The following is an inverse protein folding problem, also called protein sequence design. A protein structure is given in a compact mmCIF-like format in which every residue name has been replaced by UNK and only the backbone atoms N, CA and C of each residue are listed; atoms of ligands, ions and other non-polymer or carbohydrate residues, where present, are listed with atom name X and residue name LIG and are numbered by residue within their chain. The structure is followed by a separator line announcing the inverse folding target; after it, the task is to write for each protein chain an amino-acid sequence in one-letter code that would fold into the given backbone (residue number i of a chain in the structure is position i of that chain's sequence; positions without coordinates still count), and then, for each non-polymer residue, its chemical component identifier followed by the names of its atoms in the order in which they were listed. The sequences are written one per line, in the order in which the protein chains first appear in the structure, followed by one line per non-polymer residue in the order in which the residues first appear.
data_IF_017465356852
#
_entry.id   IF_017465356852
#
_cell.length_a   1.000
_cell.length_b   1.000
_cell.length_c   1.000
_cell.angle_alpha   90.00
_cell.angle_beta   90.00
_cell.angle_gamma   90.00
#
_symmetry.space_group_name_H-M   'P 1'
#
loop_
_entity.id
_entity.type
_entity.pdbx_description
1 polymer ?
#
# COMPACT_ATOMS: atom_id res chain seq x y z
N UNK A 1 24.25 9.37 12.69
CA UNK A 1 23.44 9.06 13.48
C UNK A 1 22.75 7.81 13.47
N UNK A 2 22.85 7.09 14.89
CA UNK A 2 22.74 5.81 15.49
C UNK A 2 21.19 5.57 15.23
N UNK A 3 20.94 4.55 15.00
CA UNK A 3 19.10 4.28 14.79
C UNK A 3 18.83 3.85 15.64
N UNK A 4 17.88 5.07 16.72
CA UNK A 4 17.63 4.62 17.92
C UNK A 4 16.72 3.10 17.97
N UNK A 5 17.54 2.50 19.02
CA UNK A 5 16.72 1.52 19.43
C UNK A 5 15.41 1.48 20.31
N UNK A 6 14.04 1.65 19.64
CA UNK A 6 12.89 1.42 19.75
C UNK A 6 12.78 0.34 21.03
N UNK A 7 12.95 0.56 22.19
CA UNK A 7 12.03 -0.64 23.29
C UNK A 7 10.98 -0.91 22.54
N UNK A 8 10.10 -1.95 21.87
CA UNK A 8 8.88 -2.64 22.10
C UNK A 8 8.82 -2.78 23.56
N UNK A 9 7.73 -1.94 24.23
CA UNK A 9 7.50 -2.48 25.81
C UNK A 9 6.51 -3.63 25.32
N UNK A 10 7.14 -5.13 25.96
CA UNK A 10 6.91 -5.95 26.42
C UNK A 10 6.52 -5.73 27.96
N UNK A 11 4.92 -5.35 27.25
CA UNK A 11 3.82 -5.69 28.17
C UNK A 11 2.93 -7.03 28.12
N UNK A 12 3.58 -7.54 28.82
CA UNK A 12 3.07 -9.03 29.47
C UNK A 12 2.54 -10.01 27.96
N UNK A 13 2.71 -10.72 27.22
CA UNK A 13 2.18 -11.77 27.07
C UNK A 13 1.31 -12.23 26.13
N UNK A 14 0.42 -10.92 25.71
CA UNK A 14 -0.69 -10.90 24.73
C UNK A 14 -0.31 -10.00 23.92
N UNK A 15 -0.02 -10.14 22.70
CA UNK A 15 0.26 -9.23 21.38
C UNK A 15 -1.68 -8.88 21.22
N UNK A 16 -1.72 -7.92 21.75
CA UNK A 16 -2.79 -6.80 21.78
C UNK A 16 -3.15 -6.47 20.09
N UNK A 17 -4.21 -6.88 19.50
CA UNK A 17 -3.95 -6.05 17.88
C UNK A 17 -3.97 -4.55 18.33
N UNK A 18 -3.55 -3.95 17.25
CA UNK A 18 -3.61 -2.36 17.37
C UNK A 18 -5.32 -1.74 17.31
N UNK A 19 -5.20 -1.18 17.90
CA UNK A 19 -6.44 -0.07 18.35
C UNK A 19 -6.54 0.69 16.55
N UNK A 20 -5.80 1.04 16.29
CA UNK A 20 -5.48 2.07 15.26
C UNK A 20 -4.44 2.11 14.40
N UNK A 21 -4.58 1.59 13.00
CA UNK A 21 -3.48 1.54 12.25
C UNK A 21 -3.69 3.20 11.11
N UNK A 22 -2.94 3.96 10.74
CA UNK A 22 -2.51 4.43 9.72
C UNK A 22 -1.89 3.98 8.32
N UNK A 23 -3.11 3.72 7.39
CA UNK A 23 -2.27 2.82 6.10
C UNK A 23 -1.95 4.06 5.03
N UNK A 24 -0.98 4.11 4.23
CA UNK A 24 -0.59 4.76 3.23
C UNK A 24 -0.52 4.47 1.77
N UNK A 25 -1.49 4.85 1.28
CA UNK A 25 -1.67 4.37 -0.41
C UNK A 25 -1.19 5.90 -0.91
N UNK A 26 -0.38 6.18 -1.39
CA UNK A 26 -0.12 7.62 -1.74
C UNK A 26 -0.09 8.27 -2.93
N UNK A 27 0.17 7.27 -3.92
CA UNK A 27 0.23 7.27 -5.05
C UNK A 27 -0.80 6.62 -6.12
N UNK A 28 -1.25 5.89 -5.19
CA UNK A 28 -3.04 5.34 -5.99
C UNK A 28 -3.94 5.86 -4.84
N UNK A 29 -5.24 5.59 -5.15
CA UNK A 29 -6.61 5.89 -4.18
C UNK A 29 -7.44 4.39 -4.18
N UNK A 30 -7.24 3.78 -2.98
CA UNK A 30 -8.36 2.82 -2.56
C UNK A 30 -9.52 2.87 -3.31
N UNK A 31 -9.95 4.18 -3.41
CA UNK A 31 -11.34 4.01 -4.22
C UNK A 31 -11.47 4.03 -5.75
N UNK A 32 -10.18 4.29 -6.18
CA UNK A 32 -10.37 4.02 -7.31
C UNK A 32 -10.13 2.62 -8.16
N UNK A 33 -10.78 2.41 -9.39
CA UNK A 33 -11.44 1.08 -9.77
C UNK A 33 -9.94 0.54 -9.96
N UNK A 34 -9.69 -0.83 -9.72
CA UNK A 34 -8.48 -1.42 -10.47
C UNK A 34 -8.40 -1.89 -11.53
N UNK A 35 -7.33 -1.81 -12.16
CA UNK A 35 -7.22 -2.02 -13.78
C UNK A 35 -7.48 -0.33 -14.81
N UNK A 36 -7.32 0.59 -13.96
CA UNK A 36 -7.54 1.90 -14.47
C UNK A 36 -6.38 3.01 -13.88
N UNK A 37 -5.39 3.49 -14.88
CA UNK A 37 -4.79 4.56 -14.67
C UNK A 37 -3.55 3.62 -13.64
N UNK A 38 -2.87 4.23 -12.54
CA UNK A 38 -2.19 3.66 -11.73
C UNK A 38 -2.90 2.51 -10.48
N UNK A 39 -4.35 2.37 -10.71
CA UNK A 39 -4.93 1.33 -9.61
C UNK A 39 -5.29 0.22 -10.38
N UNK A 40 -4.27 -1.06 -9.11
CA UNK A 40 -3.87 -2.57 -9.90
C UNK A 40 -4.57 -3.13 -8.39
N UNK A 41 -3.28 -4.00 -8.71
CA UNK A 41 -3.46 -5.31 -7.17
C UNK A 41 -3.43 -4.69 -6.15
N UNK A 42 -1.96 -3.49 -5.93
CA UNK A 42 -1.81 -3.13 -4.90
C UNK A 42 -3.38 -2.04 -3.92
N UNK A 43 -3.99 -1.79 -4.89
CA UNK A 43 -5.54 -1.14 -4.45
C UNK A 43 -6.50 -1.93 -3.68
N UNK A 44 -6.53 -3.63 -4.17
CA UNK A 44 -7.21 -4.75 -3.96
C UNK A 44 -6.65 -5.08 -2.82
N UNK A 45 -5.13 -5.33 -2.82
CA UNK A 45 -4.42 -5.74 -1.26
C UNK A 45 -4.79 -4.77 -0.41
N UNK A 46 -4.52 -3.51 -0.39
CA UNK A 46 -4.93 -2.62 0.66
C UNK A 46 -6.13 -2.06 0.63
N UNK A 47 -7.29 -2.09 0.33
CA UNK A 47 -8.75 -2.30 0.60
C UNK A 47 -9.38 -3.77 1.23
N UNK A 48 -8.48 -5.01 0.90
CA UNK A 48 -9.14 -6.11 1.66
C UNK A 48 -8.66 -5.94 2.93
N UNK A 49 -6.79 -6.00 3.14
CA UNK A 49 -6.17 -5.64 3.86
C UNK A 49 -6.60 -4.87 5.16
N UNK A 50 -6.77 -3.94 4.75
CA UNK A 50 -7.78 -2.78 5.42
C UNK A 50 -9.37 -3.12 5.95
N UNK A 51 -9.90 -4.09 5.43
CA UNK A 51 -11.58 -4.45 5.77
C UNK A 51 -11.19 -5.24 6.76
N UNK A 52 -10.23 -6.53 6.65
CA UNK A 52 -9.69 -7.88 7.48
C UNK A 52 -9.28 -6.92 8.95
N UNK A 53 -8.63 -6.30 8.95
CA UNK A 53 -7.89 -5.44 10.32
C UNK A 53 -9.11 -4.84 10.90
N UNK A 54 -10.08 -4.35 10.08
CA UNK A 54 -11.67 -3.83 10.92
C UNK A 54 -12.16 -5.11 11.33
N UNK A 55 -12.35 -6.11 11.08
CA UNK A 55 -13.17 -7.23 11.57
C UNK A 55 -12.50 -7.64 12.29
N UNK A 56 -11.48 -7.91 12.76
CA UNK A 56 -10.43 -7.76 13.78
C UNK A 56 -10.45 -7.33 14.71
N UNK A 57 -11.48 -5.87 14.59
CA UNK A 57 -11.24 -4.97 15.82
C UNK A 57 -10.26 -3.62 15.56
N UNK A 58 -9.21 -3.83 14.63
CA UNK A 58 -8.70 -2.73 14.34
C UNK A 58 -9.32 -1.12 13.50
N UNK A 59 -9.47 -0.10 13.73
CA UNK A 59 -9.76 0.68 13.21
C UNK A 59 -8.39 1.16 12.25
N UNK A 60 -9.19 1.05 10.80
CA UNK A 60 -8.24 1.49 10.22
C UNK A 60 -8.32 3.13 8.85
N UNK A 61 -7.26 3.89 8.72
CA UNK A 61 -7.68 5.40 8.18
C UNK A 61 -6.27 4.85 6.82
N UNK A 62 -7.04 5.06 5.88
CA UNK A 62 -6.21 4.94 4.72
C UNK A 62 -6.21 6.49 4.50
N UNK A 63 -5.00 6.66 4.34
CA UNK A 63 -4.13 7.82 3.51
C UNK A 63 -4.38 7.80 2.53
N UNK A 64 -4.66 8.87 1.43
CA UNK A 64 -4.10 8.94 0.13
C UNK A 64 -4.43 10.34 -0.43
N UNK A 65 -3.36 10.79 -1.51
CA UNK A 65 -3.55 12.08 -2.29
C UNK A 65 -4.62 12.09 -2.86
N UNK A 66 -5.58 13.52 -3.05
CA UNK A 66 -6.60 14.09 -3.04
C UNK A 66 -5.85 14.55 -4.83
N UNK A 67 -6.47 13.58 -5.79
CA UNK A 67 -6.32 14.08 -7.25
C UNK A 67 -7.61 15.05 -7.60
N UNK A 68 -8.50 15.35 -7.07
CA UNK A 68 -9.75 16.24 -7.54
C UNK A 68 -10.05 16.97 -6.39
N UNK A 69 -10.49 18.45 -6.53
CA UNK A 69 -11.20 18.84 -5.53
C UNK A 69 -12.20 18.95 -5.28
N UNK A 70 -13.09 18.00 -5.41
CA UNK A 70 -14.43 17.12 -5.70
C UNK A 70 -14.58 16.11 -4.52
N UNK A 71 -13.09 16.04 -4.03
CA UNK A 71 -13.10 14.51 -3.62
C UNK A 71 -13.11 15.08 -2.03
N UNK A 72 -14.29 14.20 -0.99
CA UNK A 72 -14.54 14.18 0.22
C UNK A 72 -13.63 14.14 1.04
N UNK A 73 -13.24 15.13 1.75
CA UNK A 73 -12.05 14.83 2.90
C UNK A 73 -11.82 13.62 3.60
N UNK A 74 -12.67 13.03 3.73
CA UNK A 74 -13.40 11.89 4.49
C UNK A 74 -14.06 10.89 3.87
N UNK A 75 -13.59 9.70 3.16
CA UNK A 75 -14.98 9.23 3.06
C UNK A 75 -14.91 7.56 3.97
N UNK A 76 -15.88 6.79 4.32
CA UNK A 76 -15.80 5.61 5.18
C UNK A 76 -16.38 4.67 3.79
N UNK A 77 -15.28 4.00 3.77
CA UNK A 77 -14.82 2.71 2.48
C UNK A 77 -15.84 1.61 3.05
N UNK A 78 -15.81 0.99 4.85
CA UNK A 78 -16.30 0.09 5.17
C UNK A 78 -16.47 0.35 6.58
N UNK A 79 -17.20 -0.37 6.92
CA UNK A 79 -17.33 -0.32 9.30
C UNK A 79 -15.82 -0.23 9.68
N UNK A 80 -15.76 0.96 10.24
CA UNK A 80 -14.21 0.69 10.80
C UNK A 80 -13.34 0.73 9.60
N UNK A 81 -12.86 1.36 8.76
CA UNK A 81 -12.55 1.85 7.47
C UNK A 81 -12.58 3.28 6.84
N UNK A 82 -11.87 4.04 6.93
CA UNK A 82 -11.86 5.02 6.27
C UNK A 82 -10.87 5.61 5.31
N UNK A 83 -11.40 6.54 4.19
CA UNK A 83 -10.44 7.06 3.44
C UNK A 83 -10.25 8.35 3.77
N UNK A 84 -9.04 8.54 4.19
CA UNK A 84 -8.67 10.23 3.94
C UNK A 84 -8.02 10.89 2.56
N UNK A 85 -8.41 11.75 2.24
CA UNK A 85 -7.33 12.55 0.96
C UNK A 85 -7.07 13.76 1.45
N UNK A 86 -5.40 13.93 1.36
CA UNK A 86 -4.65 14.94 1.53
C UNK A 86 -4.13 14.84 0.64
N UNK A 87 -4.41 16.87 0.65
CA UNK A 87 -4.01 17.43 -0.58
C UNK A 87 -2.75 18.04 -0.41
N UNK A 88 -2.50 18.03 -1.42
CA UNK A 88 -0.49 18.26 -2.15
C UNK A 88 -0.21 17.83 -3.37
N UNK A 89 -0.13 19.51 -3.44
CA UNK A 89 0.61 20.24 -5.03
C UNK A 89 -0.59 19.72 -5.56
N UNK A 90 -1.04 19.95 -7.44
CA UNK A 90 -2.03 20.20 -8.02
C UNK A 90 -3.10 19.04 -7.87
N UNK A 91 -3.93 19.06 -8.14
CA UNK A 91 -5.08 17.91 -7.90
C UNK A 91 -5.48 16.93 -9.53
N UNK A 92 -5.15 18.24 -10.78
CA UNK A 92 -4.90 17.29 -11.59
C UNK A 92 -4.02 17.50 -12.16
N UNK A 93 -3.30 16.04 -13.44
CA UNK A 93 -1.77 16.83 -13.95
C UNK A 93 -0.93 16.21 -13.28
N UNK A 94 -0.70 15.87 -12.22
CA UNK A 94 0.38 15.62 -11.34
C UNK A 94 0.60 14.19 -11.85
N UNK A 95 1.96 14.24 -12.95
CA UNK A 95 2.57 12.41 -13.06
C UNK A 95 3.00 12.03 -11.66
N UNK A 96 2.93 10.61 -11.80
CA UNK A 96 3.65 9.47 -10.61
C UNK A 96 5.05 10.00 -10.49
N UNK A 97 5.66 10.01 -11.65
CA UNK A 97 7.44 10.93 -11.38
C UNK A 97 7.55 11.86 -10.78
N UNK A 98 6.65 12.46 -10.65
CA UNK A 98 6.96 14.32 -10.15
C UNK A 98 6.12 14.07 -9.02
N UNK A 99 5.26 12.84 -8.42
CA UNK A 99 4.85 12.64 -6.67
C UNK A 99 6.39 12.79 -5.66
N UNK A 100 7.43 12.30 -5.63
CA UNK A 100 8.25 12.55 -4.89
C UNK A 100 8.91 13.99 -4.73
N UNK A 101 8.28 15.15 -5.25
CA UNK A 101 8.27 16.94 -4.89
C UNK A 101 7.30 16.75 -4.12
N UNK A 102 6.11 16.05 -4.19
CA UNK A 102 4.87 16.36 -3.22
C UNK A 102 4.76 15.86 -1.52
N UNK A 103 6.13 14.82 -1.33
CA UNK A 103 6.06 13.95 -0.11
C UNK A 103 6.25 14.85 1.30
N UNK A 104 6.52 16.04 0.85
CA UNK A 104 6.81 17.10 2.35
C UNK A 104 5.16 17.61 2.43
N UNK A 105 4.72 17.52 1.32
CA UNK A 105 3.53 18.24 1.84
C UNK A 105 2.60 17.61 1.89
N UNK A 106 2.45 16.04 1.72
CA UNK A 106 1.75 14.74 2.20
C UNK A 106 1.94 14.63 3.44
N UNK A 107 3.42 14.72 4.30
CA UNK A 107 3.83 14.62 5.39
C UNK A 107 2.95 15.57 6.00
N UNK A 108 3.11 16.95 5.78
CA UNK A 108 2.32 17.63 6.69
C UNK A 108 0.92 18.00 7.15
N UNK A 109 0.40 16.94 5.82
CA UNK A 109 -1.08 17.04 5.75
C UNK A 109 -1.64 16.12 6.64
N UNK A 110 -0.67 14.39 6.46
CA UNK A 110 -0.74 13.35 7.65
C UNK A 110 -0.43 13.81 9.18
N UNK A 111 0.87 14.50 9.01
CA UNK A 111 1.19 15.08 10.94
C UNK A 111 -0.32 16.16 11.13
N UNK A 112 -0.74 17.08 10.16
CA UNK A 112 -1.98 17.55 10.70
C UNK A 112 -2.96 16.71 11.37
N UNK A 113 -3.43 15.97 10.49
CA UNK A 113 -4.02 14.88 10.51
C UNK A 113 -4.70 14.26 12.12
N UNK A 114 -3.20 13.88 12.25
CA UNK A 114 -2.94 12.88 14.08
C UNK A 114 -2.63 14.02 14.76
N UNK A 115 -1.83 15.35 14.65
CA UNK A 115 -1.96 16.46 15.55
C UNK A 115 -3.66 16.70 16.09
N UNK A 116 -4.85 16.62 15.39
CA UNK A 116 -6.34 16.90 15.52
C UNK A 116 -6.56 15.79 16.63
N UNK A 117 -6.03 14.85 16.88
CA UNK A 117 -5.99 14.21 17.85
C UNK A 117 -5.50 13.98 19.09
N UNK A 118 -5.68 13.48 20.16
CA UNK A 118 -5.44 13.14 21.42
C UNK A 118 -3.62 12.39 20.92
N UNK A 119 -2.56 12.28 22.02
CA UNK A 119 -1.12 11.82 21.39
C UNK A 119 -1.42 10.52 21.79
N UNK A 120 -0.67 9.82 20.69
CA UNK A 120 -0.88 8.42 20.66
C UNK A 120 -2.04 7.86 19.57
N UNK A 121 -2.72 8.66 18.92
CA UNK A 121 -3.90 8.25 17.83
C UNK A 121 -3.93 6.68 17.56
N UNK A 122 -2.81 6.91 16.46
CA UNK A 122 -2.35 5.64 15.60
C UNK A 122 -1.00 4.83 16.33
N UNK A 123 -1.32 3.48 16.38
CA UNK A 123 -0.30 2.36 17.10
C UNK A 123 0.62 1.97 16.43
N UNK A 124 -0.03 2.53 14.98
CA UNK A 124 0.93 1.42 13.66
C UNK A 124 0.89 2.49 12.66
N UNK A 125 1.70 2.42 12.15
CA UNK A 125 1.76 2.78 10.33
C UNK A 125 2.20 1.57 9.54
N UNK A 126 1.07 1.33 8.23
CA UNK A 126 1.39 0.41 7.23
C UNK A 126 1.53 0.94 6.41
N UNK A 127 2.31 1.44 5.22
CA UNK A 127 2.56 2.13 3.93
C UNK A 127 2.91 1.07 2.80
N UNK A 128 2.45 1.19 1.47
CA UNK A 128 2.31 0.53 0.50
C UNK A 128 3.27 1.30 -0.56
N UNK A 129 4.16 0.66 -1.15
CA UNK A 129 4.89 1.87 -1.80
C UNK A 129 5.59 2.28 -1.75
N UNK A 130 7.01 2.36 -2.14
CA UNK A 130 8.32 3.41 -1.68
C UNK A 130 7.48 4.57 -1.61
N UNK A 131 6.85 5.26 -2.12
CA UNK A 131 6.24 6.76 -2.23
C UNK A 131 5.38 6.82 -0.79
N UNK A 132 4.58 6.43 -0.29
CA UNK A 132 4.43 6.28 0.92
C UNK A 132 5.16 5.47 2.37
N UNK A 133 6.34 4.68 1.99
CA UNK A 133 7.23 4.06 3.20
C UNK A 133 7.75 6.10 3.29
N UNK A 134 8.57 6.66 2.55
CA UNK A 134 9.18 7.84 2.77
C UNK A 134 7.96 8.33 3.41
N UNK A 135 7.15 8.90 3.58
CA UNK A 135 6.01 9.59 3.91
C UNK A 135 5.42 8.70 5.69
N UNK A 136 5.34 7.66 5.13
CA UNK A 136 5.43 6.40 6.53
C UNK A 136 6.69 6.45 7.45
N UNK A 137 7.71 7.04 6.91
CA UNK A 137 9.09 6.81 7.74
C UNK A 137 8.98 8.14 9.01
N UNK A 138 8.95 9.18 7.91
CA UNK A 138 9.11 10.45 8.91
C UNK A 138 7.82 10.34 9.71
N UNK A 139 6.65 10.55 9.49
CA UNK A 139 5.58 10.35 10.26
C UNK A 139 5.83 9.43 11.37
N UNK A 140 6.23 7.90 11.54
CA UNK A 140 6.63 6.92 12.27
C UNK A 140 7.82 7.53 13.55
N UNK A 141 8.64 8.45 12.86
CA UNK A 141 9.50 9.15 14.02
C UNK A 141 9.20 9.87 14.43
N UNK A 142 8.16 10.97 14.26
CA UNK A 142 7.47 12.22 14.73
C UNK A 142 6.57 11.47 16.32
N UNK A 143 5.53 10.41 15.41
CA UNK A 143 4.66 9.88 16.37
C UNK A 143 5.11 8.77 17.36
N UNK A 144 6.28 8.44 17.15
CA UNK A 144 6.95 7.38 17.60
C UNK A 144 6.28 5.95 17.85
N UNK A 145 6.05 5.79 16.59
CA UNK A 145 5.37 4.24 16.42
C UNK A 145 6.04 3.36 15.23
N UNK A 146 5.55 2.19 15.48
CA UNK A 146 6.37 0.98 14.72
C UNK A 146 5.91 1.12 12.73
N UNK A 147 6.87 1.57 12.13
CA UNK A 147 6.37 1.56 10.73
C UNK A 147 6.65 0.22 10.13
N UNK A 148 5.34 -0.95 9.30
CA UNK A 148 5.73 -1.61 9.05
C UNK A 148 5.10 -1.09 7.14
N UNK A 149 6.05 -2.25 6.34
CA UNK A 149 6.00 -1.84 4.74
C UNK A 149 5.87 -2.91 4.36
N UNK A 150 5.34 -2.57 2.88
CA UNK A 150 5.07 -3.56 1.62
C UNK A 150 5.34 -2.84 0.46
N UNK A 151 6.53 -3.63 -0.43
CA UNK A 151 6.63 -3.09 -1.37
C UNK A 151 6.08 -3.06 -2.53
N UNK A 152 5.39 -4.35 -2.73
CA UNK A 152 4.58 -4.65 -4.11
C UNK A 152 5.28 -4.23 -5.19
N UNK A 153 5.99 -3.71 -5.32
CA UNK A 153 7.56 -3.42 -6.82
C UNK A 153 8.49 -2.85 -6.29
N UNK A 154 9.81 -3.15 -6.87
CA UNK A 154 11.35 -2.89 -6.74
C UNK A 154 11.67 -2.67 -7.57
N UNK A 155 12.88 -1.21 -7.50
CA UNK A 155 13.32 -0.55 -8.61
C UNK A 155 14.07 -2.22 -9.20
N UNK A 156 15.50 -2.44 -7.87
CA UNK A 156 16.64 -3.39 -8.46
C UNK A 156 15.86 -4.62 -8.96
N UNK A 157 14.90 -5.16 -8.49
CA UNK A 157 14.34 -6.28 -9.15
C UNK A 157 13.84 -5.72 -10.77
N UNK A 158 13.05 -5.02 -11.14
CA UNK A 158 12.52 -4.54 -12.41
C UNK A 158 13.61 -4.36 -13.40
N UNK A 159 14.92 -3.42 -12.44
CA UNK A 159 16.28 -3.22 -13.63
C UNK A 159 16.97 -4.87 -14.03
N UNK A 160 17.03 -5.44 -12.87
CA UNK A 160 17.26 -6.91 -13.43
C UNK A 160 16.79 -7.83 -14.39
N UNK A 161 15.69 -7.19 -14.54
CA UNK A 161 14.29 -8.21 -15.57
C UNK A 161 14.16 -7.33 -16.78
N UNK A 162 14.95 -6.14 -16.92
CA UNK A 162 14.87 -5.12 -18.19
C UNK A 162 14.33 -5.88 -19.77
N UNK A 163 13.87 -5.76 -20.51
CA UNK A 163 13.83 -6.12 -21.82
C UNK A 163 14.67 -5.20 -22.68
N UNK A 164 15.38 -5.56 -23.83
CA UNK A 164 16.17 -4.63 -24.86
C UNK A 164 15.34 -3.62 -25.06
N UNK A 165 15.69 -1.92 -24.73
CA UNK A 165 15.08 -0.99 -25.32
C UNK A 165 14.41 -0.65 -24.30
N UNK A 166 14.05 -1.10 -23.45
CA UNK A 166 13.11 -0.61 -21.73
C UNK A 166 14.45 0.25 -21.06
N UNK A 167 13.43 1.10 -20.59
CA UNK A 167 14.47 2.19 -19.63
C UNK A 167 14.53 2.04 -18.20
N UNK A 168 15.85 1.71 -17.77
CA UNK A 168 15.33 1.60 -16.08
C UNK A 168 14.60 2.80 -15.21
N UNK A 169 14.37 1.68 -13.91
CA UNK A 169 13.81 2.48 -13.14
C UNK A 169 14.66 3.66 -12.27
N UNK A 170 14.16 4.87 -12.10
CA UNK A 170 15.46 6.17 -11.78
C UNK A 170 15.68 5.82 -10.19
N UNK A 171 16.99 6.39 -10.21
CA UNK A 171 18.00 6.40 -8.86
C UNK A 171 17.47 6.99 -8.10
N UNK A 172 16.53 7.96 -8.18
CA UNK A 172 15.54 8.70 -6.83
C UNK A 172 14.83 7.53 -6.28
N UNK A 173 13.89 6.30 -6.87
CA UNK A 173 13.39 5.70 -6.51
C UNK A 173 14.17 4.20 -5.92
N UNK A 174 15.17 3.86 -6.64
CA UNK A 174 16.15 2.93 -5.92
C UNK A 174 16.66 3.72 -4.59
N UNK A 175 17.41 4.94 -4.27
CA UNK A 175 17.42 5.49 -3.14
C UNK A 175 16.59 5.73 -1.86
N UNK A 176 15.32 5.63 -2.41
CA UNK A 176 14.02 5.94 -1.90
C UNK A 176 13.63 4.28 -1.28
N UNK A 177 13.52 3.60 -2.07
CA UNK A 177 13.61 1.99 -1.86
C UNK A 177 14.56 1.81 -0.28
N UNK A 178 15.81 1.64 -0.64
CA UNK A 178 16.55 1.62 0.14
C UNK A 178 16.13 2.39 1.73
N UNK A 179 16.36 3.64 1.47
CA UNK A 179 15.77 4.10 2.66
C UNK A 179 14.75 3.72 3.71
N UNK A 180 13.14 3.50 3.13
CA UNK A 180 12.33 2.67 3.25
C UNK A 180 12.85 1.43 4.09
N UNK A 181 13.28 0.43 3.31
CA UNK A 181 13.94 -0.53 3.90
C UNK A 181 14.75 -0.62 5.28
N UNK A 182 15.99 0.28 4.98
CA UNK A 182 16.21 0.63 6.45
C UNK A 182 15.59 1.06 7.58
N UNK A 183 14.90 1.80 7.22
CA UNK A 183 13.61 2.48 8.40
C UNK A 183 12.83 1.92 8.74
N UNK A 184 12.20 0.44 8.05
CA UNK A 184 10.97 -0.39 8.59
C UNK A 184 11.45 -0.80 9.81
N UNK A 185 10.61 -0.94 10.71
CA UNK A 185 10.64 -1.83 11.85
C UNK A 185 9.92 -3.37 11.47
N UNK A 186 9.09 -3.32 10.43
CA UNK A 186 8.89 -4.85 9.59
C UNK A 186 8.72 -4.70 7.99
N UNK A 187 9.25 -5.45 7.19
CA UNK A 187 8.88 -5.89 6.02
C UNK A 187 7.76 -6.82 5.38
N UNK A 188 7.05 -6.48 4.79
CA UNK A 188 6.18 -7.75 4.41
C UNK A 188 6.52 -8.26 3.70
N UNK A 189 6.53 -9.20 2.87
CA UNK A 189 6.83 -9.76 1.57
C UNK A 189 5.98 -10.75 1.52
N UNK A 190 5.11 -10.32 0.12
CA UNK A 190 4.17 -11.38 -0.45
C UNK A 190 4.56 -12.49 -1.14
N UNK A 191 5.86 -12.77 -0.86
CA UNK A 191 6.07 -14.11 -1.39
C UNK A 191 7.41 -14.16 -1.13
N UNK A 192 7.75 -15.67 -0.89
CA UNK A 192 9.12 -16.06 -0.33
C UNK A 192 10.25 -15.72 -1.32
N UNK A 193 10.11 -15.08 -2.47
CA UNK A 193 11.10 -14.79 -3.30
C UNK A 193 11.24 -13.35 -3.35
N UNK A 194 10.26 -12.48 -2.53
CA UNK A 194 10.19 -11.00 -3.08
C UNK A 194 11.16 -11.24 -1.35
N UNK A 195 11.11 -11.73 -0.30
CA UNK A 195 11.64 -11.63 0.94
C UNK A 195 13.10 -12.01 0.67
N UNK A 196 13.39 -12.86 0.40
CA UNK A 196 15.15 -13.06 -0.62
C UNK A 196 15.76 -11.46 -1.16
N UNK A 197 14.86 -11.13 -2.16
CA UNK A 197 14.77 -9.38 -2.63
C UNK A 197 15.16 -8.82 -1.90
N UNK A 198 14.31 -8.54 -1.00
CA UNK A 198 14.34 -7.82 0.26
C UNK A 198 15.88 -7.95 0.77
N UNK A 199 15.75 -8.78 1.43
CA UNK A 199 17.53 -9.15 1.38
C UNK A 199 18.51 -9.02 1.54
N UNK A 200 18.73 -9.87 -0.02
CA UNK A 200 19.76 -9.96 -1.17
C UNK A 200 20.35 -8.17 -1.69
N UNK A 201 19.29 -7.50 -2.33
CA UNK A 201 19.38 -6.64 -2.89
C UNK A 201 19.31 -5.52 -2.08
N UNK A 202 18.19 -5.34 -0.86
CA UNK A 202 17.98 -3.89 -0.53
C UNK A 202 19.22 -3.82 0.94
N UNK A 203 19.51 -5.43 1.21
CA UNK A 203 20.30 -5.18 2.77
C UNK A 203 19.19 -5.60 3.95
N UNK A 204 18.23 -6.04 3.86
CA UNK A 204 16.69 -5.71 4.47
C UNK A 204 17.63 -6.37 5.72
N UNK A 205 17.47 -6.41 6.92
CA UNK A 205 17.81 -6.97 7.99
C UNK A 205 16.91 -8.90 8.16
N UNK A 206 16.57 -9.83 7.57
CA UNK A 206 16.21 -11.26 7.85
C UNK A 206 15.40 -11.09 8.90
N UNK A 207 15.62 -10.60 10.40
CA UNK A 207 14.91 -11.21 11.36
C UNK A 207 13.83 -9.43 10.81
N UNK A 208 13.47 -8.90 10.20
CA UNK A 208 12.44 -7.64 10.60
C UNK A 208 11.64 -8.29 8.55
N UNK A 209 12.12 -9.24 8.16
CA UNK A 209 10.92 -9.58 7.43
C UNK A 209 9.96 -10.85 7.30
N UNK A 210 9.07 -10.33 7.59
CA UNK A 210 7.89 -11.35 7.48
C UNK A 210 7.37 -11.95 5.98
N UNK A 211 7.06 -12.75 5.47
CA UNK A 211 6.82 -13.54 4.50
C UNK A 211 4.50 -13.94 5.02
N UNK A 212 4.22 -12.77 4.43
CA UNK A 212 2.71 -13.07 4.86
C UNK A 212 1.90 -13.26 3.09
N UNK A 213 2.00 -14.06 2.58
CA UNK A 213 1.25 -14.60 1.34
C UNK A 213 -0.06 -13.78 1.29
N UNK A 214 -0.75 -12.88 0.21
CA UNK A 214 -1.64 -12.48 -0.33
C UNK A 214 -2.71 -13.57 -0.35
N UNK A 215 -4.33 -12.96 0.56
CA UNK A 215 -5.05 -14.30 0.45
C UNK A 215 -6.19 -13.85 -0.38
N UNK A 216 -7.35 -14.67 -0.97
CA UNK A 216 -8.54 -14.60 -1.83
C UNK A 216 -9.51 -14.73 -0.98
N UNK A 217 -10.39 -14.07 -1.75
CA UNK A 217 -12.00 -14.17 -1.46
C UNK A 217 -12.54 -15.42 -1.92
N UNK A 218 -12.77 -16.29 -1.09
CA UNK A 218 -13.28 -17.57 -0.92
C UNK A 218 -14.66 -17.75 -1.38
N UNK A 219 -15.28 -16.97 -0.75
CA UNK A 219 -16.77 -16.70 -1.57
C UNK A 219 -16.83 -16.27 -2.85
N UNK A 220 -16.25 -15.39 -3.66
CA UNK A 220 -15.83 -14.77 -4.35
C UNK A 220 -15.36 -15.48 -5.31
N UNK A 221 -14.27 -16.29 -5.46
CA UNK A 221 -13.59 -16.83 -6.28
C UNK A 221 -13.09 -18.35 -5.91
N UNK A 222 -14.78 -18.86 -6.42
CA UNK A 222 -15.03 -20.44 -5.89
C UNK A 222 -14.78 -21.05 -6.85
N UNK A 223 -14.13 -22.38 -7.32
CA UNK A 223 -13.62 -23.40 -7.88
C UNK A 223 -15.60 -23.75 -8.65
N UNK A 224 -15.43 -23.73 -10.21
CA UNK A 224 -16.31 -24.35 -11.18
C UNK A 224 -15.96 -24.65 -12.14
N UNK A 225 -17.47 -25.29 -12.85
CA UNK A 225 -17.03 -25.88 -13.95
C UNK A 225 -16.51 -24.86 -15.22
N UNK A 226 -15.60 -25.29 -15.75
CA UNK A 226 -14.93 -24.33 -16.97
C UNK A 226 -15.52 -23.65 -18.41
N UNK A 227 -16.37 -24.94 -18.69
CA UNK A 227 -17.31 -24.86 -19.18
C UNK A 227 -18.68 -23.84 -18.86
N UNK A 228 -19.47 -23.98 -18.11
CA UNK A 228 -20.03 -22.69 -17.61
C UNK A 228 -19.55 -21.67 -17.75
N UNK A 229 -18.83 -21.05 -16.80
CA UNK A 229 -17.85 -20.42 -16.48
C UNK A 229 -17.50 -19.49 -17.82
N UNK A 230 -17.27 -20.08 -18.51
CA UNK A 230 -16.71 -19.45 -19.89
C UNK A 230 -18.45 -19.44 -20.68
N UNK A 231 -19.58 -20.07 -20.70
CA UNK A 231 -20.78 -19.59 -21.13
C UNK A 231 -21.15 -18.33 -20.57
N UNK A 232 -21.11 -18.28 -19.25
CA UNK A 232 -21.35 -16.90 -18.46
C UNK A 232 -21.06 -16.00 -19.25
N UNK A 233 -19.62 -16.14 -19.19
CA UNK A 233 -18.86 -15.10 -19.55
C UNK A 233 -18.92 -13.99 -20.76
N UNK A 234 -19.58 -15.23 -21.91
CA UNK A 234 -20.10 -14.93 -23.36
C UNK A 234 -20.93 -14.07 -23.09
N UNK A 235 -21.80 -14.45 -22.58
CA UNK A 235 -23.43 -14.08 -22.20
C UNK A 235 -23.19 -12.75 -21.67
N UNK A 236 -22.45 -12.44 -21.01
CA UNK A 236 -22.28 -11.26 -20.36
C UNK A 236 -21.71 -10.10 -21.33
N UNK A 237 -20.54 -10.88 -21.85
CA UNK A 237 -19.54 -9.96 -23.36
C UNK A 237 -20.48 -9.43 -24.18
N UNK A 238 -21.73 -10.00 -24.76
CA UNK A 238 -22.70 -10.38 -25.70
C UNK A 238 -23.85 -9.21 -25.19
N UNK A 239 -24.01 -9.20 -23.80
CA UNK A 239 -24.93 -7.96 -23.39
C UNK A 239 -24.39 -6.57 -23.07
N UNK A 240 -23.10 -6.49 -22.82
CA UNK A 240 -22.24 -5.40 -22.71
C UNK A 240 -21.27 -4.98 -24.19
N UNK A 241 -22.31 -5.35 -25.30
CA UNK A 241 -21.76 -4.98 -26.89
C UNK A 241 -20.16 -5.49 -26.47
N UNK A 242 -19.48 -6.18 -25.95
CA UNK A 242 -17.95 -6.34 -26.05
C UNK A 242 -17.43 -7.54 -26.74
N UNK A 243 -17.44 -7.38 -28.13
CA UNK A 243 -16.78 -8.41 -29.32
C UNK A 243 -15.55 -8.90 -29.58
N UNK A 244 -14.63 -8.21 -28.43
CA UNK A 244 -12.87 -8.52 -28.68
C UNK A 244 -13.13 -9.79 -27.84
N UNK A 245 -13.91 -10.48 -26.98
CA UNK A 245 -14.00 -11.96 -25.87
C UNK A 245 -13.95 -12.91 -26.90
N UNK A 246 -14.52 -12.66 -27.92
CA UNK A 246 -14.55 -13.80 -29.23
C UNK A 246 -13.36 -14.73 -29.69
N UNK A 247 -12.24 -14.20 -28.93
CA UNK A 247 -11.19 -14.89 -29.90
C UNK A 247 -10.24 -15.55 -29.00
N UNK A 248 -11.10 -15.56 -27.28
CA UNK A 248 -10.13 -16.33 -26.55
C UNK A 248 -10.52 -18.11 -26.41
N UNK A 249 -9.92 -18.38 -28.19
CA UNK A 249 -10.09 -19.91 -27.84
C UNK A 249 -9.07 -20.78 -27.16
#
# INVERSE_FOLDING_TARGET
VTPGTFPLAHANGHTANPRRVALLSIHTSPLDQPGTGDAGGMNVYVVETAKRLALAGTEVEIFTRATSSDHASVVELAPGVKVRHLTAGPFEGLRKEDLPGQLCAVTAGLLRVEASHPEGWFDLIHSHYWLSGQVGWLASERWNVPLVHTMHTMAKVKNLELADGDTPEPQLRVIGEEQVVAASTRLIANTSIEARQLIDLYGANPSHVDTVHPGVDLDLFTPGDKGSARARLMERAAEDNLTSLANFG
#
